data_IF_388809000540
#
_entry.id   IF_388809000540
#
_cell.length_a   1.000
_cell.length_b   1.000
_cell.length_c   1.000
_cell.angle_alpha   90.00
_cell.angle_beta   90.00
_cell.angle_gamma   90.00
#
_symmetry.space_group_name_H-M   'P 1'
#
loop_
_entity.id
_entity.type
_entity.pdbx_description
1 polymer ?
#
# COMPACT_ATOMS: atom_id res chain seq x y z
N UNK A 1 -7.40 2.58 -13.64
CA UNK A 1 -7.51 3.14 -13.99
C UNK A 1 -8.40 3.32 -15.71
N UNK A 2 -7.56 2.22 -16.65
CA UNK A 2 -7.78 1.99 -17.88
C UNK A 2 -9.50 2.34 -18.19
N UNK A 3 -10.14 1.02 -18.11
CA UNK A 3 -11.81 0.93 -18.21
C UNK A 3 -12.60 2.43 -17.45
N UNK A 4 -11.86 2.67 -16.69
CA UNK A 4 -12.46 4.40 -16.32
C UNK A 4 -12.04 5.17 -17.51
N UNK A 5 -10.95 5.43 -18.05
CA UNK A 5 -10.55 6.72 -18.68
C UNK A 5 -10.86 6.18 -20.05
N UNK A 6 -11.50 4.81 -20.53
CA UNK A 6 -11.68 4.90 -21.62
C UNK A 6 -13.54 4.98 -21.66
N UNK A 7 -13.62 5.32 -20.93
CA UNK A 7 -15.09 5.63 -20.82
C UNK A 7 -15.51 7.64 -20.32
N UNK A 8 -14.87 7.56 -19.49
CA UNK A 8 -14.35 9.32 -19.71
C UNK A 8 -13.32 10.01 -20.28
N UNK A 9 -12.08 9.94 -21.06
CA UNK A 9 -11.18 10.39 -21.38
C UNK A 9 -10.56 8.88 -22.53
N UNK A 10 -11.04 8.69 -23.36
CA UNK A 10 -10.53 7.92 -24.02
C UNK A 10 -9.15 7.95 -24.89
N UNK A 11 -8.50 9.52 -24.92
CA UNK A 11 -7.58 9.62 -25.36
C UNK A 11 -6.28 9.87 -24.29
N UNK A 12 -6.85 9.97 -22.93
CA UNK A 12 -6.08 9.58 -21.92
C UNK A 12 -5.59 8.50 -21.68
N UNK A 13 -6.84 7.18 -21.58
CA UNK A 13 -7.12 6.23 -21.98
C UNK A 13 -5.95 5.37 -22.59
N UNK A 14 -5.33 5.97 -24.05
CA UNK A 14 -4.26 5.79 -24.77
C UNK A 14 -3.18 5.65 -24.00
N UNK A 15 -2.61 7.23 -23.43
CA UNK A 15 -1.54 7.92 -22.74
C UNK A 15 -1.43 6.54 -21.98
N UNK A 16 -2.57 6.21 -21.03
CA UNK A 16 -2.22 4.89 -19.47
C UNK A 16 -1.68 3.81 -20.05
N UNK A 17 -2.35 3.11 -21.26
CA UNK A 17 -1.67 2.43 -21.67
C UNK A 17 -0.24 2.00 -22.35
N UNK A 18 -0.06 3.16 -22.84
CA UNK A 18 1.36 3.33 -22.97
C UNK A 18 3.00 3.22 -21.84
N UNK A 19 2.14 4.32 -20.78
CA UNK A 19 2.49 3.98 -19.86
C UNK A 19 3.13 3.38 -18.89
N UNK A 20 1.54 2.56 -18.63
CA UNK A 20 1.49 1.22 -17.69
C UNK A 20 2.31 0.28 -18.71
N UNK A 21 2.36 0.46 -19.53
CA UNK A 21 2.80 -0.87 -20.56
C UNK A 21 3.91 -1.87 -20.23
N UNK A 22 5.07 -0.96 -19.62
CA UNK A 22 6.33 -1.14 -18.93
C UNK A 22 5.99 -2.18 -17.41
N UNK A 23 5.08 -2.27 -17.27
CA UNK A 23 4.63 -3.16 -16.19
C UNK A 23 3.69 -4.38 -16.19
N UNK A 24 3.42 -4.23 -17.03
CA UNK A 24 2.41 -5.34 -17.86
C UNK A 24 2.99 -6.74 -17.74
N UNK A 25 4.29 -7.29 -18.26
CA UNK A 25 5.08 -8.79 -18.24
C UNK A 25 4.80 -8.76 -16.81
N UNK A 26 5.25 -8.09 -15.86
CA UNK A 26 5.24 -8.64 -14.57
C UNK A 26 4.23 -8.58 -13.37
N UNK A 27 2.97 -8.35 -14.15
CA UNK A 27 1.53 -8.36 -13.19
C UNK A 27 1.69 -9.90 -12.48
N UNK A 28 2.08 -11.17 -12.65
CA UNK A 28 2.27 -12.39 -12.27
C UNK A 28 3.28 -12.39 -11.44
N UNK A 29 4.57 -11.82 -11.69
CA UNK A 29 5.55 -11.83 -10.66
C UNK A 29 6.14 -10.76 -10.17
N UNK A 30 5.60 -10.12 -9.07
CA UNK A 30 6.62 -8.68 -9.05
C UNK A 30 7.84 -8.98 -8.00
N UNK A 31 7.89 -9.91 -7.13
CA UNK A 31 9.59 -10.18 -6.80
C UNK A 31 10.89 -10.00 -7.84
N UNK A 32 9.99 -11.23 -9.11
CA UNK A 32 11.68 -10.27 -10.21
C UNK A 32 11.13 -9.21 -10.96
N UNK A 33 10.08 -8.19 -10.96
CA UNK A 33 10.20 -7.21 -10.93
C UNK A 33 11.61 -6.33 -10.42
N UNK A 34 11.46 -6.45 -8.93
CA UNK A 34 12.31 -5.77 -8.32
C UNK A 34 13.70 -5.80 -8.32
N UNK A 35 14.16 -6.92 -8.74
CA UNK A 35 15.37 -7.21 -9.27
C UNK A 35 15.61 -6.86 -10.58
N UNK A 36 15.15 -6.73 -11.47
CA UNK A 36 15.02 -6.25 -13.04
C UNK A 36 14.83 -4.59 -13.05
N UNK A 37 13.91 -4.35 -12.12
CA UNK A 37 14.03 -2.39 -12.06
C UNK A 37 15.30 -1.89 -11.76
N UNK A 38 16.71 -2.55 -11.08
CA UNK A 38 17.78 -2.21 -10.49
C UNK A 38 18.74 -1.88 -12.34
N UNK A 39 18.10 -2.65 -13.18
CA UNK A 39 19.02 -2.60 -14.20
C UNK A 39 18.61 -1.32 -15.15
N UNK A 40 19.67 -0.38 -15.90
CA UNK A 40 19.60 0.61 -16.41
C UNK A 40 18.41 1.01 -17.09
N UNK A 41 17.85 0.03 -18.08
CA UNK A 41 16.57 -0.04 -19.01
C UNK A 41 15.35 0.60 -18.14
N UNK A 42 14.95 0.71 -16.79
CA UNK A 42 13.66 0.34 -16.44
C UNK A 42 13.69 1.54 -15.16
N UNK A 43 14.36 2.34 -15.41
CA UNK A 43 14.16 3.66 -14.64
C UNK A 43 12.95 4.74 -15.35
N UNK A 44 12.79 4.31 -16.83
CA UNK A 44 11.36 5.15 -17.28
C UNK A 44 9.88 4.41 -16.87
N UNK A 45 9.95 3.80 -16.71
CA UNK A 45 8.60 3.02 -16.01
C UNK A 45 8.48 3.91 -14.58
N UNK A 46 9.24 4.18 -13.31
CA UNK A 46 8.84 5.20 -12.32
C UNK A 46 8.17 6.18 -12.97
N UNK A 47 8.97 6.97 -13.76
CA UNK A 47 8.63 8.25 -14.33
C UNK A 47 7.19 8.43 -15.18
N UNK A 48 6.90 7.52 -15.92
CA UNK A 48 6.16 7.21 -16.89
C UNK A 48 4.68 7.16 -15.72
N UNK A 49 4.91 5.97 -14.44
CA UNK A 49 3.75 5.94 -13.82
C UNK A 49 3.08 7.09 -12.86
N UNK A 50 4.03 7.56 -12.03
CA UNK A 50 4.26 8.98 -11.79
C UNK A 50 3.31 10.22 -12.59
N UNK A 51 4.03 10.21 -13.69
CA UNK A 51 3.36 11.01 -14.24
C UNK A 51 1.96 10.69 -14.80
N UNK A 52 1.52 10.09 -15.07
CA UNK A 52 -0.02 9.28 -15.02
C UNK A 52 -0.89 9.59 -14.04
N UNK A 53 -0.15 9.41 -12.74
CA UNK A 53 -0.74 9.90 -11.55
C UNK A 53 -0.95 11.10 -11.29
N UNK A 54 -0.15 11.87 -11.50
CA UNK A 54 -0.32 12.94 -11.38
C UNK A 54 -1.14 13.67 -12.13
N UNK A 55 -1.17 12.89 -13.60
CA UNK A 55 -2.29 13.90 -14.81
C UNK A 55 -3.74 13.24 -14.06
N UNK A 56 -3.72 12.30 -13.63
CA UNK A 56 -4.98 11.86 -12.62
C UNK A 56 -5.55 13.04 -12.10
N UNK A 57 -4.88 13.16 -11.29
CA UNK A 57 -5.37 14.09 -10.08
C UNK A 57 -5.20 15.19 -10.10
N UNK A 58 -4.56 16.11 -11.22
CA UNK A 58 -4.67 17.20 -12.04
C UNK A 58 -6.09 17.18 -12.70
N UNK A 59 -6.81 16.57 -13.46
CA UNK A 59 -7.96 16.38 -14.21
C UNK A 59 -9.03 15.74 -13.05
N UNK A 60 -8.72 16.30 -11.43
CA UNK A 60 -9.43 15.74 -10.52
C UNK A 60 -10.91 16.47 -10.32
N UNK A 61 -11.04 17.70 -10.63
CA UNK A 61 -11.88 19.26 -10.73
C UNK A 61 -12.67 18.23 -11.63
N UNK A 62 -12.32 18.77 -13.11
CA UNK A 62 -12.96 17.82 -14.05
C UNK A 62 -13.98 16.69 -13.93
N UNK A 63 -13.07 15.96 -13.83
CA UNK A 63 -13.72 14.29 -13.26
C UNK A 63 -14.93 14.37 -12.30
N UNK A 64 -14.69 14.72 -10.79
CA UNK A 64 -15.15 14.69 -10.09
C UNK A 64 -16.70 15.00 -10.14
N UNK A 65 -16.69 16.39 -10.89
CA UNK A 65 -18.22 16.46 -11.54
C UNK A 65 -19.17 15.70 -11.82
N UNK A 66 -18.25 15.04 -12.91
CA UNK A 66 -19.23 13.90 -13.63
C UNK A 66 -19.28 12.67 -13.15
N UNK A 67 -18.44 12.03 -12.21
CA UNK A 67 -18.43 10.91 -11.83
C UNK A 67 -17.79 10.56 -10.24
N UNK A 68 -18.03 11.16 -9.45
CA UNK A 68 -17.20 11.25 -8.17
C UNK A 68 -16.86 9.77 -7.22
N UNK A 69 -17.28 8.67 -7.18
CA UNK A 69 -17.37 7.63 -6.52
C UNK A 69 -16.29 6.51 -7.60
N UNK A 70 -16.79 6.33 -9.03
CA UNK A 70 -15.61 6.08 -9.98
C UNK A 70 -14.47 6.83 -10.20
N UNK A 71 -14.26 7.89 -10.09
CA UNK A 71 -13.23 8.61 -10.00
C UNK A 71 -12.41 8.57 -9.07
N UNK A 72 -12.81 8.06 -7.81
CA UNK A 72 -11.63 7.96 -6.44
C UNK A 72 -11.24 6.78 -6.78
N UNK A 73 -12.29 5.67 -6.92
CA UNK A 73 -11.57 4.38 -7.35
C UNK A 73 -10.40 4.07 -8.59
N UNK A 74 -10.56 5.05 -9.84
CA UNK A 74 -9.51 5.44 -10.52
C UNK A 74 -8.46 5.85 -9.97
N UNK A 75 -8.50 6.94 -8.93
CA UNK A 75 -7.37 8.09 -8.34
C UNK A 75 -6.31 7.06 -7.47
N UNK A 76 -7.04 6.38 -6.46
CA UNK A 76 -6.69 5.36 -5.55
C UNK A 76 -5.82 4.46 -6.46
N UNK A 77 -6.30 4.19 -7.44
CA UNK A 77 -5.86 2.36 -8.20
C UNK A 77 -4.42 3.19 -9.27
N UNK A 78 -4.42 4.45 -9.28
CA UNK A 78 -3.16 5.15 -9.96
C UNK A 78 -2.32 5.36 -8.77
N UNK A 79 -2.83 5.52 -7.77
CA UNK A 79 -2.07 6.22 -6.60
C UNK A 79 -1.12 4.64 -6.27
N UNK A 80 -2.02 3.55 -6.23
CA UNK A 80 -1.42 2.07 -5.97
C UNK A 80 -0.44 1.45 -6.86
N UNK A 81 -0.43 2.15 -8.12
CA UNK A 81 0.35 1.74 -9.13
C UNK A 81 1.62 2.31 -8.85
N UNK A 82 1.64 3.36 -8.25
CA UNK A 82 2.90 4.29 -8.10
C UNK A 82 3.45 3.79 -7.20
N UNK A 83 3.02 3.78 -5.88
CA UNK A 83 3.25 2.77 -4.64
C UNK A 83 3.97 2.22 -4.30
N UNK A 84 2.89 0.69 -5.68
CA UNK A 84 3.73 -0.57 -5.62
C UNK A 84 4.91 -0.57 -6.49
N UNK A 85 5.16 0.01 -7.54
CA UNK A 85 6.21 0.41 -8.71
C UNK A 85 7.42 0.87 -7.98
N UNK A 86 7.51 1.80 -6.86
CA UNK A 86 8.53 2.74 -5.78
C UNK A 86 8.57 0.87 -5.14
N UNK A 87 7.84 0.92 -4.58
CA UNK A 87 7.32 -0.29 -3.60
C UNK A 87 8.28 -1.84 -3.81
N UNK A 88 8.15 -1.86 -4.68
CA UNK A 88 9.28 -3.34 -5.37
C UNK A 88 10.91 -2.65 -6.02
N UNK A 89 11.13 -1.27 -6.19
CA UNK A 89 12.37 -1.33 -6.73
C UNK A 89 13.08 -1.20 -4.97
N UNK A 90 12.36 -0.45 -4.27
CA UNK A 90 13.34 -0.54 -2.61
C UNK A 90 13.23 -1.99 -1.72
N UNK A 91 12.64 -2.72 -2.53
CA UNK A 91 12.30 -3.86 -2.11
C UNK A 91 13.37 -5.42 -1.56
N UNK A 92 13.78 -4.83 -2.91
CA UNK A 92 15.30 -5.42 -2.92
C UNK A 92 16.60 -5.12 -2.17
N UNK A 93 16.58 -3.56 -1.83
CA UNK A 93 17.20 -3.08 -0.64
C UNK A 93 17.69 -3.89 1.30
N UNK A 94 16.37 -3.97 0.83
CA UNK A 94 15.62 -4.36 2.34
C UNK A 94 15.52 -3.58 3.26
N UNK A 95 14.70 -3.82 4.64
CA UNK A 95 15.06 -2.95 5.93
C UNK A 95 13.77 -1.62 5.98
N UNK A 96 13.92 -1.39 6.47
CA UNK A 96 12.98 -0.14 7.12
C UNK A 96 12.61 0.58 6.09
N UNK A 97 13.20 1.29 5.15
CA UNK A 97 12.66 1.89 3.84
C UNK A 97 11.57 0.90 3.61
N UNK A 98 11.78 -0.13 2.90
CA UNK A 98 10.51 -0.62 2.30
C UNK A 98 9.37 -0.78 3.16
N UNK A 99 9.75 -1.81 4.24
CA UNK A 99 8.53 -1.49 4.87
C UNK A 99 7.79 0.09 5.60
N UNK A 100 8.86 1.25 5.70
CA UNK A 100 7.81 2.65 5.99
C UNK A 100 7.14 2.93 4.88
N UNK A 101 7.77 2.68 3.65
CA UNK A 101 6.87 2.95 2.56
C UNK A 101 5.70 2.29 2.15
N UNK A 102 5.61 0.71 2.55
CA UNK A 102 4.12 0.20 2.79
C UNK A 102 3.09 0.85 3.54
N UNK A 103 3.52 1.27 4.74
CA UNK A 103 2.69 1.55 5.79
C UNK A 103 2.23 2.98 6.16
N UNK A 104 2.76 4.00 5.30
CA UNK A 104 2.72 4.96 4.77
C UNK A 104 1.87 5.09 3.83
N UNK A 105 1.82 4.43 3.04
CA UNK A 105 0.96 3.96 2.26
C UNK A 105 -0.63 3.66 2.33
N UNK A 106 -0.26 2.67 3.01
CA UNK A 106 -1.89 2.02 4.26
C UNK A 106 -2.50 3.02 4.55
N UNK A 107 -1.80 4.28 5.58
CA UNK A 107 -1.60 5.11 6.19
C UNK A 107 -2.84 6.19 5.12
N UNK A 108 -1.92 6.74 3.87
CA UNK A 108 -2.46 7.91 3.31
C UNK A 108 -3.76 7.43 2.64
N UNK A 109 -3.97 5.88 2.02
CA UNK A 109 -4.92 5.00 1.82
C UNK A 109 -6.23 5.41 2.75
N UNK A 110 -6.11 5.08 3.99
CA UNK A 110 -7.06 5.25 5.05
C UNK A 110 -7.43 6.58 5.42
N UNK A 111 -7.00 7.98 4.96
CA UNK A 111 -6.68 8.75 5.26
C UNK A 111 -7.80 9.49 3.64
N UNK A 112 -7.37 9.05 2.87
CA UNK A 112 -8.17 9.15 1.67
C UNK A 112 -9.58 9.11 1.77
N UNK A 113 -9.54 7.75 2.01
CA UNK A 113 -11.08 6.86 2.33
C UNK A 113 -12.06 7.46 3.69
N UNK A 114 -11.26 8.21 4.33
CA UNK A 114 -12.13 8.89 5.55
C UNK A 114 -12.33 10.21 5.05
N UNK A 115 -11.71 11.28 4.14
CA UNK A 115 -11.82 12.06 3.44
C UNK A 115 -13.19 12.32 2.60
N UNK A 116 -12.50 11.10 1.56
CA UNK A 116 -13.76 10.58 0.58
C UNK A 116 -15.02 10.18 1.62
N UNK A 117 -15.65 9.82 2.44
CA UNK A 117 -17.21 10.11 3.81
C UNK A 117 -17.02 10.52 4.03
N UNK A 118 -16.23 11.96 4.75
CA UNK A 118 -16.80 13.21 4.92
C UNK A 118 -16.14 13.11 6.54
N UNK A 119 -16.49 14.18 6.85
CA UNK A 119 -15.71 14.52 7.73
C UNK A 119 -16.55 13.43 9.29
N UNK A 120 -17.73 12.90 9.83
CA UNK A 120 -18.29 12.12 10.63
C UNK A 120 -17.88 10.81 10.08
N UNK A 121 -17.12 10.60 9.24
CA UNK A 121 -16.97 9.27 8.39
C UNK A 121 -16.40 8.61 9.93
N UNK A 122 -15.98 6.90 9.79
CA UNK A 122 -15.14 6.24 10.87
C UNK A 122 -14.75 4.86 10.04
N UNK A 123 -13.66 4.50 10.31
CA UNK A 123 -12.98 3.40 9.93
C UNK A 123 -12.93 2.24 10.91
N UNK A 124 -13.28 1.13 10.68
CA UNK A 124 -12.00 0.01 11.19
C UNK A 124 -10.97 -0.98 10.00
N UNK A 125 -9.97 -0.39 10.66
CA UNK A 125 -8.66 -1.11 10.07
C UNK A 125 -8.61 -2.53 10.63
N UNK A 126 -8.71 -3.53 9.73
CA UNK A 126 -8.14 -5.35 9.86
C UNK A 126 -6.59 -5.40 9.51
N UNK A 127 -5.48 -5.22 10.66
CA UNK A 127 -5.00 -5.88 9.58
C UNK A 127 -3.83 -6.64 10.81
N UNK A 128 -2.32 -7.15 10.65
CA UNK A 128 -1.62 -7.58 11.50
C UNK A 128 -0.98 -7.14 13.05
N UNK A 129 -0.77 -7.21 13.96
CA UNK A 129 -0.25 -6.64 14.99
C UNK A 129 0.79 -6.08 14.62
N UNK A 130 1.93 -6.25 13.73
CA UNK A 130 2.92 -5.26 13.35
C UNK A 130 2.83 -4.11 12.99
N UNK A 131 1.45 -3.84 11.93
CA UNK A 131 0.88 -2.58 11.84
C UNK A 131 -0.23 -1.75 12.22
N UNK A 132 -0.47 -2.59 13.80
CA UNK A 132 -1.43 -1.71 14.07
C UNK A 132 -1.02 -1.21 15.57
N UNK A 133 0.12 -1.55 16.27
CA UNK A 133 0.40 -1.02 17.44
C UNK A 133 1.06 0.27 17.24
N UNK A 134 1.86 0.81 18.21
CA UNK A 134 2.20 2.01 18.34
C UNK A 134 4.32 1.79 17.92
N UNK A 135 4.78 2.09 16.55
CA UNK A 135 5.94 1.60 16.45
C UNK A 135 6.92 1.97 17.15
N UNK A 136 6.41 3.39 17.54
CA UNK A 136 7.72 4.31 19.01
C UNK A 136 7.88 3.70 20.05
N UNK A 137 7.15 2.71 20.64
CA UNK A 137 7.19 2.00 21.92
C UNK A 137 7.84 0.84 21.42
N UNK A 138 7.93 -0.30 20.21
CA UNK A 138 8.21 -1.17 20.13
C UNK A 138 9.90 -1.93 19.52
N UNK A 139 10.50 -2.50 19.02
CA UNK A 139 11.96 -2.75 18.48
C UNK A 139 11.50 -2.25 17.17
N UNK A 140 10.77 -2.06 16.17
CA UNK A 140 10.39 -1.49 14.90
C UNK A 140 11.18 0.04 15.01
N UNK A 141 10.26 0.61 16.29
CA UNK A 141 10.56 2.49 16.08
C UNK A 141 12.00 2.46 16.86
N UNK A 142 12.08 1.72 18.01
CA UNK A 142 13.61 1.91 18.77
C UNK A 142 14.60 1.05 17.75
N UNK A 143 15.04 0.09 17.42
CA UNK A 143 15.76 -0.64 16.57
C UNK A 143 16.10 -0.04 15.25
N UNK A 144 14.90 -0.40 14.61
CA UNK A 144 14.89 -0.85 12.48
C UNK A 144 14.56 0.52 12.50
N UNK A 145 14.13 1.66 12.81
CA UNK A 145 13.59 2.79 12.51
C UNK A 145 12.27 2.79 11.88
N UNK A 146 11.34 1.42 11.20
CA UNK A 146 10.21 1.13 11.48
C UNK A 146 9.32 2.10 11.97
N UNK A 147 8.44 2.76 10.88
CA UNK A 147 6.89 3.13 10.90
C UNK A 147 6.41 2.35 11.34
N UNK A 148 4.94 2.44 11.91
CA UNK A 148 3.61 1.06 11.14
C UNK A 148 2.30 2.12 11.39
N UNK A 149 1.34 1.98 10.70
CA UNK A 149 0.35 2.42 10.48
C UNK A 149 -0.64 2.96 11.68
N UNK A 150 -0.36 1.73 13.03
CA UNK A 150 -1.05 2.50 13.97
C UNK A 150 -0.51 3.90 14.76
N UNK A 151 0.88 3.44 15.04
CA UNK A 151 1.88 4.63 14.92
C UNK A 151 1.11 5.94 14.29
N UNK A 152 1.33 5.84 13.20
CA UNK A 152 0.61 7.02 12.36
C UNK A 152 -0.71 7.41 12.29
N UNK A 153 -1.72 6.73 12.82
CA UNK A 153 -3.05 6.67 13.15
C UNK A 153 -3.25 7.48 14.35
N UNK A 154 -2.28 7.24 15.43
CA UNK A 154 -1.56 7.58 16.98
C UNK A 154 -2.11 9.28 16.95
N UNK A 155 -0.74 9.35 15.48
CA UNK A 155 0.15 10.87 15.47
C UNK A 155 -1.02 11.54 14.74
N UNK A 156 -1.51 11.18 13.87
CA UNK A 156 -2.95 12.02 13.19
C UNK A 156 -4.18 12.07 13.91
N UNK A 157 -4.44 11.20 14.87
CA UNK A 157 -6.25 11.23 15.15
C UNK A 157 -5.68 11.46 16.55
N UNK A 158 -4.74 11.41 17.04
CA UNK A 158 -4.25 11.51 18.76
C UNK A 158 -5.57 10.37 19.49
N UNK A 159 -6.60 10.94 20.38
CA UNK A 159 -7.16 10.12 21.30
C UNK A 159 -8.49 9.44 20.24
N UNK A 160 -8.39 9.98 19.22
CA UNK A 160 -9.73 9.51 18.70
C UNK A 160 -9.57 8.58 17.76
N UNK A 161 -7.96 7.87 18.02
CA UNK A 161 -7.34 6.49 17.20
C UNK A 161 -7.81 5.37 18.48
N UNK A 162 -7.98 4.48 18.24
CA UNK A 162 -7.90 3.07 19.33
C UNK A 162 -7.12 2.23 18.89
N UNK A 163 -6.02 1.74 19.19
CA UNK A 163 -5.29 0.13 18.68
C UNK A 163 -5.55 -0.59 19.97
N UNK A 164 -5.92 -2.03 18.82
CA UNK A 164 -6.60 -3.14 19.65
C UNK A 164 -5.56 -4.47 19.27
N UNK A 165 -4.64 -4.80 19.76
CA UNK A 165 -3.61 -5.68 19.56
C UNK A 165 -4.37 -6.91 20.43
N UNK A 166 -4.23 -7.97 19.21
CA UNK A 166 -4.31 -9.50 20.03
C UNK A 166 -3.44 -10.34 20.21
N UNK A 167 -3.23 -11.11 21.77
CA UNK A 167 -1.89 -12.04 21.98
C UNK A 167 -3.16 -13.22 22.33
N UNK A 168 -1.93 -13.97 21.81
CA UNK A 168 -2.39 -15.35 22.27
C UNK A 168 -1.02 -16.21 23.17
N UNK A 169 -1.57 -17.03 23.98
CA UNK A 169 -0.79 -18.05 24.93
C UNK A 169 -0.41 -19.09 24.35
N UNK A 170 -1.37 -20.21 24.22
CA UNK A 170 -1.54 -21.38 23.64
C UNK A 170 -1.97 -21.79 22.68
N UNK A 171 -2.13 -23.01 21.47
CA UNK A 171 -2.68 -23.35 21.00
C UNK A 171 -2.17 -23.47 19.78
N UNK A 172 -3.06 -23.59 18.75
CA UNK A 172 -2.58 -24.32 17.28
C UNK A 172 -2.87 -22.80 16.17
N UNK A 173 -1.79 -22.66 15.21
CA UNK A 173 -1.63 -21.55 14.43
C UNK A 173 -1.67 -22.16 13.15
N UNK A 174 -1.85 -21.39 12.14
CA UNK A 174 -1.62 -21.87 10.10
C UNK A 174 -0.62 -20.85 10.13
N UNK A 175 0.39 -21.93 9.49
CA UNK A 175 1.53 -20.80 9.31
C UNK A 175 2.68 -21.88 8.50
N UNK A 176 2.92 -21.18 7.46
CA UNK A 176 4.04 -22.32 6.73
C UNK A 176 5.49 -21.94 7.27
N UNK A 177 6.59 -23.13 6.79
CA UNK A 177 7.95 -23.22 7.42
C UNK A 177 8.73 -22.07 6.62
N UNK A 178 8.41 -22.00 5.13
CA UNK A 178 9.33 -21.11 4.19
C UNK A 178 8.07 -19.74 3.60
N UNK A 179 8.66 -19.02 3.02
CA UNK A 179 7.97 -18.32 2.12
C UNK A 179 7.05 -19.04 1.06
N UNK A 180 6.07 -18.75 0.43
CA UNK A 180 5.36 -19.96 -0.32
C UNK A 180 5.29 -21.25 -0.69
N UNK A 181 5.91 -21.59 1.00
CA UNK A 181 5.85 -23.03 0.82
C UNK A 181 3.83 -23.58 1.30
N UNK A 182 3.93 -25.02 1.53
CA UNK A 182 2.32 -25.07 1.84
C UNK A 182 2.07 -24.87 3.45
N UNK A 183 0.88 -24.51 3.66
CA UNK A 183 0.21 -24.34 5.12
C UNK A 183 0.60 -25.35 5.50
N UNK A 184 1.09 -25.31 7.19
CA UNK A 184 1.17 -26.33 8.19
C UNK A 184 -0.03 -25.67 9.56
N UNK A 185 -0.31 -26.58 10.35
CA UNK A 185 -0.83 -26.44 11.53
C UNK A 185 0.58 -26.73 12.59
N UNK A 186 0.65 -25.68 13.40
CA UNK A 186 1.98 -25.76 14.07
C UNK A 186 1.34 -25.60 15.26
N UNK A 187 2.01 -25.86 16.53
CA UNK A 187 1.83 -25.30 17.70
C UNK A 187 2.20 -23.89 18.35
N UNK A 188 1.42 -23.22 19.33
CA UNK A 188 2.36 -22.14 19.81
C UNK A 188 3.25 -22.49 21.03
N UNK A 189 4.45 -21.66 20.97
CA UNK A 189 5.26 -21.71 22.02
C UNK A 189 4.28 -21.01 23.10
N UNK A 190 3.95 -21.66 24.04
CA UNK A 190 3.66 -20.38 25.78
C UNK A 190 4.09 -19.43 25.82
N UNK A 191 3.55 -18.27 26.02
CA UNK A 191 4.71 -17.14 26.95
C UNK A 191 5.04 -17.39 28.30
N UNK A 192 6.88 -17.18 28.10
CA UNK A 192 7.33 -16.95 29.16
C UNK A 192 6.63 -16.72 30.71
N UNK A 193 6.58 -16.83 31.76
CA UNK A 193 6.07 -16.91 32.82
C UNK A 193 7.43 -15.57 33.10
#
# INVERSE_FOLDING_TARGET
VLQYLDRVDPQAAKIARDRYGCLTPWQHEPSTYGRVALTSGYEKCEQAVLEQCRELLAKQLDYAQQDGVDFLDATQNARLIASAERYYRIMYYGGAHSWNLRDTHMFETLEHLLEARGPNAKAVVWAHNSHIGDARYTEMGIVRDEVNLGQLCRQRFGDEAALIGLSTHSGTVAAASDWDSEMEIKRVRPSHS
#
